data_IF_495132353696
#
_entry.id   IF_495132353696
#
_cell.length_a   1.000
_cell.length_b   1.000
_cell.length_c   1.000
_cell.angle_alpha   90.00
_cell.angle_beta   90.00
_cell.angle_gamma   90.00
#
_symmetry.space_group_name_H-M   'P 1'
#
loop_
_entity.id
_entity.type
_entity.pdbx_description
1 polymer ?
#
# COMPACT_ATOMS: atom_id res chain seq x y z
N UNK A 1 -13.31 16.76 18.50
CA UNK A 1 -11.68 16.50 18.14
C UNK A 1 -11.22 15.19 17.86
N UNK A 2 -10.93 15.11 16.49
CA UNK A 2 -10.55 14.14 16.21
C UNK A 2 -9.28 13.12 16.42
N UNK A 3 -9.27 11.76 16.95
CA UNK A 3 -7.98 11.36 17.41
C UNK A 3 -6.77 11.04 16.20
N UNK A 4 -5.86 10.77 17.03
CA UNK A 4 -4.31 11.08 15.97
C UNK A 4 -4.67 9.85 15.19
N UNK A 5 -5.26 8.71 15.84
CA UNK A 5 -5.53 7.60 14.85
C UNK A 5 -6.23 7.87 13.49
N UNK A 6 -7.48 8.39 13.81
CA UNK A 6 -8.39 8.93 12.73
C UNK A 6 -7.44 9.98 11.31
N UNK A 7 -7.11 11.04 12.30
CA UNK A 7 -6.04 11.50 10.69
C UNK A 7 -4.66 10.38 10.07
N UNK A 8 -4.59 9.61 10.66
CA UNK A 8 -3.33 8.48 9.87
C UNK A 8 -3.80 7.29 9.29
N UNK A 9 -5.30 7.33 9.69
CA UNK A 9 -6.04 6.03 8.80
C UNK A 9 -6.43 7.29 7.28
N UNK A 10 -7.04 8.67 7.77
CA UNK A 10 -7.05 9.21 6.26
C UNK A 10 -6.15 9.57 5.69
N UNK A 11 -5.34 9.55 6.06
CA UNK A 11 -3.89 10.08 5.25
C UNK A 11 -3.08 8.82 4.27
N UNK A 12 -3.52 7.61 5.33
CA UNK A 12 -3.55 5.96 5.04
C UNK A 12 -4.42 5.54 3.60
N UNK A 13 -5.94 5.90 3.96
CA UNK A 13 -6.71 5.90 2.84
C UNK A 13 -6.15 6.38 1.43
N UNK A 14 -5.92 7.67 1.34
CA UNK A 14 -5.38 9.01 0.23
C UNK A 14 -4.39 7.59 -0.21
N UNK A 15 -3.45 7.90 0.55
CA UNK A 15 -2.28 6.91 -0.15
C UNK A 15 -2.61 5.80 -0.93
N UNK A 16 -3.19 5.02 0.05
CA UNK A 16 -3.43 3.58 -0.53
C UNK A 16 -4.55 3.70 -1.97
N UNK A 17 -5.65 4.19 -1.88
CA UNK A 17 -6.25 4.67 -3.04
C UNK A 17 -5.09 5.24 -4.57
N UNK A 18 -4.60 5.85 -4.35
CA UNK A 18 -3.54 6.54 -5.77
C UNK A 18 -2.60 5.13 -5.84
N UNK A 19 -2.38 4.62 -4.61
CA UNK A 19 -1.51 3.49 -5.16
C UNK A 19 -2.18 2.36 -5.86
N UNK A 20 -3.34 1.68 -5.46
CA UNK A 20 -4.62 0.95 -6.02
C UNK A 20 -5.31 1.38 -7.32
N UNK A 21 -4.82 2.91 -7.63
CA UNK A 21 -5.50 3.39 -9.06
C UNK A 21 -4.24 2.97 -10.28
N UNK A 22 -2.68 3.36 -9.70
CA UNK A 22 -1.49 2.86 -10.44
C UNK A 22 -1.46 1.20 -10.80
N UNK A 23 -1.59 0.70 -9.58
CA UNK A 23 -2.05 -0.67 -9.64
C UNK A 23 -2.79 -1.44 -11.02
N UNK A 24 -4.03 -1.05 -10.52
CA UNK A 24 -4.96 -1.07 -11.98
C UNK A 24 -4.53 -0.57 -13.22
N UNK A 25 -4.54 0.39 -13.21
CA UNK A 25 -3.98 1.38 -14.44
C UNK A 25 -2.94 0.41 -15.37
N UNK A 26 -2.37 -0.38 -14.84
CA UNK A 26 -0.96 -1.48 -15.37
C UNK A 26 -1.54 -2.64 -15.13
N UNK A 27 -2.81 -3.10 -15.00
CA UNK A 27 -3.18 -3.78 -14.86
C UNK A 27 -2.80 -5.27 -13.91
N UNK A 28 -1.66 -4.98 -12.94
CA UNK A 28 -1.38 -5.80 -11.80
C UNK A 28 -2.39 -5.93 -10.58
N UNK A 29 -2.54 -7.52 -10.38
CA UNK A 29 -3.01 -8.06 -9.36
C UNK A 29 -2.46 -7.72 -7.95
N UNK A 30 -3.01 -7.60 -6.93
CA UNK A 30 -2.56 -7.46 -5.67
C UNK A 30 -1.08 -8.99 -5.35
N UNK A 31 -1.25 -10.44 -5.66
CA UNK A 31 -0.34 -10.98 -5.69
C UNK A 31 1.07 -10.96 -6.43
N UNK A 32 0.71 -10.06 -8.00
CA UNK A 32 2.23 -9.63 -8.34
C UNK A 32 2.70 -8.64 -7.65
N UNK A 33 2.09 -7.84 -6.95
CA UNK A 33 2.78 -6.66 -6.46
C UNK A 33 3.19 -7.17 -5.09
N UNK A 34 2.78 -8.27 -4.53
CA UNK A 34 2.92 -8.87 -3.73
C UNK A 34 4.39 -9.57 -3.57
N UNK A 35 4.58 -10.85 -4.87
CA UNK A 35 5.62 -11.68 -5.06
C UNK A 35 6.65 -10.40 -4.92
N UNK A 36 6.78 -9.12 -6.19
CA UNK A 36 7.51 -8.33 -6.55
C UNK A 36 8.16 -7.24 -5.00
N UNK A 37 7.54 -7.30 -4.05
CA UNK A 37 7.45 -6.64 -3.35
C UNK A 37 8.09 -7.22 -1.82
N UNK A 38 7.66 -8.76 -1.80
CA UNK A 38 7.60 -9.77 -0.80
C UNK A 38 7.13 -9.55 0.77
N UNK A 39 5.73 -8.46 -0.30
CA UNK A 39 5.03 -7.82 1.18
C UNK A 39 3.82 -8.85 0.87
N UNK A 40 3.13 -9.32 1.71
CA UNK A 40 1.67 -10.20 2.23
C UNK A 40 0.86 -9.47 1.22
N UNK A 41 -0.26 -9.90 0.09
CA UNK A 41 -1.03 -9.39 -0.61
C UNK A 41 -2.08 -8.80 0.71
N UNK A 42 -2.93 -9.38 1.79
CA UNK A 42 -3.77 -8.97 2.54
C UNK A 42 -2.81 -7.26 3.00
N UNK A 43 -1.39 -7.32 3.40
CA UNK A 43 -1.20 -5.89 3.64
C UNK A 43 -1.23 -4.80 3.15
N UNK A 44 -1.02 -5.35 1.81
CA UNK A 44 -1.18 -4.13 0.04
C UNK A 44 -2.37 -3.86 0.39
N UNK A 45 -3.80 -4.99 0.08
CA UNK A 45 -5.06 -4.55 0.70
C UNK A 45 -5.35 -3.64 1.64
N UNK A 46 -4.85 -3.98 2.76
CA UNK A 46 -4.82 -3.53 4.02
C UNK A 46 -4.38 -1.88 3.41
N UNK A 47 -3.45 -1.21 3.39
CA UNK A 47 -2.66 -0.50 2.55
C UNK A 47 -3.51 0.42 1.48
N UNK A 48 -4.34 -0.20 0.55
CA UNK A 48 -5.25 0.35 -0.50
C UNK A 48 -6.91 0.82 0.11
N UNK A 49 -7.22 0.03 1.36
CA UNK A 49 -8.16 0.54 1.87
C UNK A 49 -7.89 1.62 3.34
N UNK A 50 -6.90 1.50 3.37
CA UNK A 50 -6.96 2.58 4.91
C UNK A 50 -6.94 1.87 5.94
N UNK A 51 -6.67 0.78 5.89
CA UNK A 51 -6.82 -0.09 7.45
C UNK A 51 -5.82 -0.25 8.37
N UNK A 52 -5.59 0.85 8.74
CA UNK A 52 -4.08 1.09 9.74
C UNK A 52 -4.30 -0.33 10.97
N UNK A 53 -5.40 -0.41 11.58
CA UNK A 53 -5.81 -1.65 12.52
C UNK A 53 -4.78 -2.84 12.26
N UNK A 54 -5.11 -3.16 10.81
CA UNK A 54 -4.88 -4.34 10.05
C UNK A 54 -2.85 -4.40 9.77
N UNK A 55 -2.35 -3.16 9.63
CA UNK A 55 -0.81 -2.74 9.49
C UNK A 55 0.11 -3.41 10.87
N UNK A 56 1.16 -3.70 10.48
CA UNK A 56 1.67 -3.70 11.70
C UNK A 56 2.61 -2.27 12.09
N UNK A 57 3.12 -2.00 13.42
CA UNK A 57 4.01 -0.66 13.73
C UNK A 57 4.24 -0.01 12.71
N UNK A 58 3.72 1.29 13.06
CA UNK A 58 4.08 2.32 11.61
C UNK A 58 5.49 2.77 11.33
N UNK A 59 6.44 2.09 11.97
CA UNK A 59 7.66 2.24 11.37
C UNK A 59 7.89 1.57 10.10
N UNK A 60 7.09 0.07 9.80
CA UNK A 60 7.03 -0.51 8.49
C UNK A 60 6.19 0.04 7.85
N UNK A 61 4.90 0.41 7.98
CA UNK A 61 4.45 0.81 7.09
C UNK A 61 4.80 2.08 5.74
N UNK A 62 5.62 2.88 6.41
CA UNK A 62 6.50 3.93 5.59
C UNK A 62 7.55 3.31 4.68
N UNK A 63 7.59 2.25 4.98
CA UNK A 63 8.54 1.01 3.84
C UNK A 63 8.02 0.23 3.13
N UNK A 64 6.92 0.04 3.41
CA UNK A 64 5.70 -0.56 2.58
C UNK A 64 5.14 -0.25 1.48
N UNK A 65 4.87 0.84 2.02
CA UNK A 65 3.79 2.33 1.18
C UNK A 65 5.41 2.30 0.09
N UNK A 66 6.44 2.58 0.54
CA UNK A 66 7.26 3.08 -0.49
C UNK A 66 7.80 1.93 -1.48
N UNK A 67 8.17 0.74 -0.92
CA UNK A 67 8.13 -0.55 -2.08
C UNK A 67 7.17 -0.78 -2.73
N UNK A 68 5.84 -0.57 -2.48
CA UNK A 68 4.80 -0.68 -3.64
C UNK A 68 4.62 0.08 -4.24
N UNK A 69 5.09 1.34 -4.30
CA UNK A 69 5.10 2.98 -4.96
C UNK A 69 6.26 2.80 -6.20
N UNK A 70 7.24 1.79 -5.87
CA UNK A 70 8.75 1.50 -6.55
C UNK A 70 8.25 0.48 -7.54
N UNK A 71 7.42 -0.90 -6.85
CA UNK A 71 6.48 -2.32 -7.38
C UNK A 71 6.11 -1.52 -8.78
N UNK A 72 5.12 -0.99 -8.20
CA UNK A 72 3.82 -0.18 -9.19
C UNK A 72 4.50 0.97 -10.86
N UNK A 73 5.68 1.45 -9.89
CA UNK A 73 5.95 2.77 -11.19
C UNK A 73 7.06 1.56 -12.38
N UNK A 74 7.59 0.49 -11.58
CA UNK A 74 8.88 -0.06 -12.32
C UNK A 74 7.93 -0.91 -13.47
N UNK A 75 8.17 -1.21 -14.67
CA UNK A 75 8.30 -2.35 -15.79
C UNK A 75 9.51 -2.70 -15.29
N UNK A 76 9.75 -3.49 -14.51
CA UNK A 76 10.80 -5.00 -14.19
C UNK A 76 10.85 -5.94 -15.37
N UNK A 77 11.87 -4.67 -16.61
CA UNK A 77 12.38 -5.99 -17.55
C UNK A 77 13.66 -6.81 -16.76
N UNK A 78 13.81 -8.10 -16.38
CA UNK A 78 14.56 -9.03 -16.15
C UNK A 78 16.36 -7.83 -15.99
#
# INVERSE_FOLDING_TARGET
MVSQEQNQSDKLAEIGAYLKQIREERLLTLDQVAAKTLIQARLLNAIEHGKLHQLPEPVYIRGFIKRYADATRTEWSG
#
